data_IF_708211467720
#
_entry.id   IF_708211467720
#
_cell.length_a   1.000
_cell.length_b   1.000
_cell.length_c   1.000
_cell.angle_alpha   90.00
_cell.angle_beta   90.00
_cell.angle_gamma   90.00
#
_symmetry.space_group_name_H-M   'P 1'
#
loop_
_entity.id
_entity.type
_entity.pdbx_description
1 polymer ?
#
# COMPACT_ATOMS: atom_id res chain seq x y z
N UNK A 1 -3.80 -21.67 -17.72
CA UNK A 1 -4.48 -20.33 -17.79
C UNK A 1 -5.77 -20.15 -16.96
N UNK A 2 -6.77 -21.09 -16.90
CA UNK A 2 -7.53 -21.25 -15.53
C UNK A 2 -7.39 -21.39 -14.50
N UNK A 3 -6.26 -21.67 -14.25
CA UNK A 3 -5.32 -21.76 -12.61
C UNK A 3 -5.20 -20.25 -12.68
N UNK A 4 -4.63 -19.78 -12.87
CA UNK A 4 -4.28 -18.47 -12.55
C UNK A 4 -5.40 -17.13 -12.51
N UNK A 5 -6.39 -17.46 -13.54
CA UNK A 5 -7.56 -16.75 -13.04
C UNK A 5 -8.19 -16.51 -11.80
N UNK A 6 -8.28 -18.27 -11.71
CA UNK A 6 -8.76 -18.36 -10.07
C UNK A 6 -7.94 -17.92 -9.04
N UNK A 7 -6.58 -18.15 -9.12
CA UNK A 7 -4.70 -17.34 -7.95
C UNK A 7 -5.32 -16.32 -8.23
N UNK A 8 -5.65 -15.38 -9.32
CA UNK A 8 -5.88 -13.67 -9.30
C UNK A 8 -7.05 -13.70 -8.84
N UNK A 9 -8.62 -14.10 -9.07
CA UNK A 9 -9.34 -13.79 -8.64
C UNK A 9 -9.64 -14.00 -6.57
N UNK A 10 -8.69 -15.22 -6.63
CA UNK A 10 -8.85 -14.86 -4.95
C UNK A 10 -8.08 -14.43 -4.20
N UNK A 11 -7.18 -13.99 -5.15
CA UNK A 11 -6.31 -12.61 -4.17
C UNK A 11 -6.72 -11.68 -4.48
N UNK A 12 -7.28 -11.20 -5.13
CA UNK A 12 -8.36 -9.89 -5.13
C UNK A 12 -9.22 -10.09 -3.59
N UNK A 13 -10.10 -10.89 -3.73
CA UNK A 13 -11.41 -11.29 -2.46
C UNK A 13 -10.34 -10.82 -1.74
N UNK A 14 -9.21 -11.90 -0.92
CA UNK A 14 -8.26 -11.74 0.16
C UNK A 14 -7.82 -10.08 0.34
N UNK A 15 -7.37 -9.20 -0.54
CA UNK A 15 -7.35 -7.42 -0.70
C UNK A 15 -8.26 -6.64 -0.24
N UNK A 16 -9.59 -7.31 -1.15
CA UNK A 16 -10.96 -7.06 -0.84
C UNK A 16 -11.05 -6.86 0.87
N UNK A 17 -10.93 -7.97 1.11
CA UNK A 17 -11.19 -7.99 2.32
C UNK A 17 -9.62 -7.78 3.56
N UNK A 18 -8.61 -7.43 3.20
CA UNK A 18 -7.67 -6.56 3.93
C UNK A 18 -7.78 -4.90 3.41
N UNK A 19 -8.49 -4.33 2.60
CA UNK A 19 -8.97 -3.60 2.68
C UNK A 19 -9.45 -2.62 3.44
N UNK A 20 -10.53 -3.84 4.04
CA UNK A 20 -12.15 -3.57 4.84
C UNK A 20 -11.16 -3.84 6.29
N UNK A 21 -10.26 -4.32 6.56
CA UNK A 21 -9.52 -4.56 7.60
C UNK A 21 -8.76 -3.38 8.28
N UNK A 22 -7.72 -2.69 7.14
CA UNK A 22 -7.04 -1.50 6.87
C UNK A 22 -7.85 -0.34 6.75
N UNK A 23 -9.25 -0.29 6.60
CA UNK A 23 -9.92 1.00 6.42
C UNK A 23 -10.70 0.98 8.41
N UNK A 24 -10.96 -0.76 9.20
CA UNK A 24 -11.53 0.14 9.99
C UNK A 24 -10.68 -0.46 11.42
N UNK A 25 -9.64 -1.09 10.95
CA UNK A 25 -8.71 -1.75 12.66
C UNK A 25 -8.13 -0.80 13.09
N UNK A 26 -7.08 0.16 12.37
CA UNK A 26 -6.99 1.73 13.18
C UNK A 26 -7.78 2.68 13.96
N UNK A 27 -8.74 2.40 13.64
CA UNK A 27 -9.82 3.47 13.89
C UNK A 27 -10.64 2.59 15.41
N UNK A 28 -10.38 1.40 15.31
CA UNK A 28 -11.05 0.34 16.34
C UNK A 28 -12.66 -0.11 16.17
N UNK A 29 -12.92 -0.04 14.62
CA UNK A 29 -14.15 -0.12 14.46
C UNK A 29 -14.28 -1.82 14.54
N UNK A 30 -15.48 -2.49 14.52
CA UNK A 30 -15.63 -3.74 14.03
C UNK A 30 -15.59 -4.59 12.81
N UNK A 31 -14.47 -5.05 12.24
CA UNK A 31 -14.75 -5.67 11.00
C UNK A 31 -15.99 -6.48 10.49
N UNK A 32 -16.80 -6.86 11.51
CA UNK A 32 -18.33 -7.89 11.36
C UNK A 32 -19.19 -6.81 10.89
N UNK A 33 -19.66 -6.18 12.52
CA UNK A 33 -20.60 -4.67 12.08
C UNK A 33 -20.27 -3.36 12.18
N UNK A 34 -20.76 -2.76 11.14
CA UNK A 34 -21.85 -3.09 10.37
C UNK A 34 -21.10 -3.63 9.19
N UNK A 35 -22.51 -4.53 8.46
CA UNK A 35 -22.14 -4.68 7.16
C UNK A 35 -21.88 -3.88 6.37
N UNK A 36 -21.05 -3.72 5.06
CA UNK A 36 -20.13 -3.14 3.76
C UNK A 36 -21.38 -2.33 3.47
N UNK A 37 -21.53 -0.71 3.64
CA UNK A 37 -22.19 -0.12 3.49
C UNK A 37 -21.80 1.11 2.38
N UNK A 38 -22.45 1.96 1.75
CA UNK A 38 -21.87 2.95 1.04
C UNK A 38 -21.75 4.45 2.09
N UNK A 39 -20.57 4.72 1.72
CA UNK A 39 -20.40 6.58 2.96
C UNK A 39 -21.37 6.73 2.90
N UNK A 40 -21.91 7.42 1.33
CA UNK A 40 -22.76 8.48 1.31
C UNK A 40 -24.25 8.29 1.73
N UNK A 41 -24.76 6.79 1.38
CA UNK A 41 -26.59 6.82 1.45
C UNK A 41 -26.89 5.73 2.48
N UNK A 42 -26.07 5.66 3.13
CA UNK A 42 -25.55 4.33 4.26
C UNK A 42 -26.26 2.97 3.95
N UNK A 43 -26.28 2.93 2.88
CA UNK A 43 -27.10 1.46 2.06
C UNK A 43 -26.37 0.68 2.29
N UNK A 44 -26.27 -1.01 2.86
CA UNK A 44 -25.90 -1.89 2.72
C UNK A 44 -25.93 -2.53 1.44
N UNK A 45 -24.40 -2.94 0.99
CA UNK A 45 -24.25 -3.46 -0.29
C UNK A 45 -24.78 -4.67 -0.40
N UNK A 46 -25.90 -4.88 -1.47
CA UNK A 46 -25.78 -6.49 -2.23
C UNK A 46 -24.31 -7.34 -2.24
N UNK A 47 -24.64 -8.47 -2.18
CA UNK A 47 -23.87 -9.59 -2.23
C UNK A 47 -22.66 -9.70 -3.53
N UNK A 48 -23.36 -9.44 -4.56
CA UNK A 48 -23.26 -9.26 -6.03
C UNK A 48 -22.06 -7.70 -6.21
N UNK A 49 -22.77 -6.47 -4.83
CA UNK A 49 -21.91 -5.38 -5.10
C UNK A 49 -20.20 -5.97 -4.44
N UNK A 50 -20.15 -7.07 -3.50
CA UNK A 50 -19.12 -6.73 -3.03
C UNK A 50 -18.00 -8.15 -3.69
N UNK A 51 -18.30 -8.54 -5.01
CA UNK A 51 -17.51 -9.18 -6.03
C UNK A 51 -16.20 -7.74 -6.55
N UNK A 52 -15.10 -8.65 -5.93
CA UNK A 52 -14.00 -7.73 -6.25
C UNK A 52 -13.92 -7.31 -7.82
N UNK A 53 -13.28 -6.10 -8.49
CA UNK A 53 -13.32 -5.93 -9.82
C UNK A 53 -14.29 -5.76 -10.39
N UNK A 54 -15.41 -6.64 -10.39
CA UNK A 54 -16.50 -6.86 -10.89
C UNK A 54 -17.43 -5.83 -10.85
N UNK A 55 -17.70 -5.66 -9.90
CA UNK A 55 -18.65 -4.57 -9.11
C UNK A 55 -18.61 -3.29 -9.51
N UNK A 56 -17.08 -2.97 -9.23
CA UNK A 56 -16.87 -1.58 -9.54
C UNK A 56 -16.63 -1.29 -11.07
N UNK A 57 -16.38 -2.52 -11.98
CA UNK A 57 -16.49 -1.83 -13.58
C UNK A 57 -18.02 -2.36 -14.22
N UNK A 58 -18.76 -3.00 -13.35
CA UNK A 58 -20.47 -3.05 -13.44
C UNK A 58 -21.28 -1.78 -13.42
N UNK A 59 -20.80 -1.23 -12.06
CA UNK A 59 -21.32 -0.16 -11.24
C UNK A 59 -20.55 1.06 -12.32
N UNK A 60 -19.74 0.97 -13.02
CA UNK A 60 -18.85 2.17 -13.39
C UNK A 60 -17.94 2.99 -12.36
N UNK A 61 -17.83 2.78 -11.71
CA UNK A 61 -17.55 3.22 -9.57
C UNK A 61 -18.44 4.39 -9.40
N UNK A 62 -19.45 3.63 -9.42
CA UNK A 62 -20.60 4.42 -9.04
C UNK A 62 -21.38 3.79 -8.25
N UNK A 63 -21.75 3.95 -7.10
CA UNK A 63 -23.25 3.49 -6.13
C UNK A 63 -24.16 3.18 -6.99
N UNK A 64 -24.80 1.80 -6.45
CA UNK A 64 -25.86 1.28 -7.43
C UNK A 64 -27.36 2.71 -7.22
N UNK A 65 -27.22 2.83 -5.77
CA UNK A 65 -28.70 3.28 -5.02
C UNK A 65 -28.11 5.05 -5.24
N UNK A 66 -26.96 5.56 -4.48
CA UNK A 66 -27.12 7.18 -4.89
C UNK A 66 -26.37 7.34 -5.79
N UNK A 67 -25.49 6.58 -6.98
CA UNK A 67 -24.76 7.30 -7.93
C UNK A 67 -23.38 8.44 -7.65
N UNK A 68 -23.37 8.26 -5.51
CA UNK A 68 -22.08 8.70 -5.46
C UNK A 68 -20.73 7.80 -5.92
N UNK A 69 -19.62 8.62 -6.22
CA UNK A 69 -18.52 7.92 -7.03
C UNK A 69 -18.10 7.38 -5.60
N UNK A 70 -17.32 5.91 -6.05
CA UNK A 70 -16.62 5.14 -5.20
C UNK A 70 -15.06 5.41 -5.28
N UNK A 71 -14.42 5.45 -4.71
CA UNK A 71 -13.14 5.77 -4.18
C UNK A 71 -12.22 4.81 -4.98
N UNK A 72 -11.28 5.00 -6.28
CA UNK A 72 -10.48 4.31 -6.95
C UNK A 72 -9.36 3.01 -6.51
N UNK A 73 -9.26 3.87 -4.98
CA UNK A 73 -8.31 2.84 -4.25
C UNK A 73 -9.02 1.89 -4.03
N UNK A 74 -10.12 1.19 -3.77
CA UNK A 74 -10.45 -0.07 -3.79
C UNK A 74 -10.09 -0.96 -4.89
N UNK A 75 -10.49 -0.32 -5.98
CA UNK A 75 -10.05 -1.39 -7.11
C UNK A 75 -8.43 -1.31 -7.35
N UNK A 76 -8.35 -0.32 -6.98
CA UNK A 76 -6.41 -0.47 -7.13
C UNK A 76 -5.88 -2.07 -6.11
N UNK A 77 -6.53 -1.71 -5.15
CA UNK A 77 -5.85 -2.39 -4.19
C UNK A 77 -6.58 -3.64 -4.48
N UNK A 78 -7.44 -4.51 -4.92
CA UNK A 78 -8.12 -5.90 -5.29
C UNK A 78 -7.04 -5.93 -6.68
N UNK A 79 -6.62 -4.96 -7.69
CA UNK A 79 -6.24 -5.61 -8.87
C UNK A 79 -4.67 -5.79 -8.40
N UNK A 80 -4.02 -5.08 -7.06
CA UNK A 80 -2.60 -5.49 -7.08
C UNK A 80 -2.75 -6.58 -6.04
N UNK A 81 -3.40 -6.60 -5.12
CA UNK A 81 -3.84 -8.34 -4.73
C UNK A 81 -3.35 -9.41 -5.37
N UNK A 82 -4.55 -9.38 -6.08
CA UNK A 82 -4.71 -9.99 -7.35
C UNK A 82 -3.41 -10.67 -8.23
N UNK A 83 -2.81 -9.62 -8.31
CA UNK A 83 -1.12 -9.72 -9.17
C UNK A 83 -0.45 -10.17 -7.91
N UNK A 84 -0.38 -9.74 -6.90
CA UNK A 84 0.76 -9.99 -5.96
C UNK A 84 0.25 -12.04 -5.46
N UNK A 85 -1.48 -12.19 -5.59
CA UNK A 85 -1.33 -13.58 -5.52
C UNK A 85 -0.94 -14.66 -6.69
N UNK A 86 -0.96 -14.03 -7.97
CA UNK A 86 -0.29 -14.43 -8.79
C UNK A 86 1.44 -14.23 -9.02
N UNK A 87 1.60 -13.59 -8.38
CA UNK A 87 3.84 -13.46 -8.36
C UNK A 87 3.98 -14.51 -7.42
N UNK A 88 3.45 -14.02 -6.08
CA UNK A 88 3.35 -15.31 -4.94
C UNK A 88 3.39 -16.91 -5.78
N UNK A 89 2.88 -17.19 -6.44
CA UNK A 89 2.44 -18.76 -7.46
C UNK A 89 3.34 -18.79 -8.48
N UNK A 90 3.47 -18.12 -8.86
CA UNK A 90 4.26 -18.23 -10.13
C UNK A 90 6.06 -18.13 -9.48
N UNK A 91 6.24 -17.83 -8.79
CA UNK A 91 7.48 -18.04 -7.89
C UNK A 91 7.55 -18.80 -7.25
N UNK A 92 6.54 -20.03 -7.12
CA UNK A 92 7.03 -21.10 -5.80
C UNK A 92 7.70 -20.43 -4.62
N UNK A 93 7.05 -19.17 -4.13
CA UNK A 93 7.57 -18.57 -3.11
C UNK A 93 7.57 -19.22 -1.78
N UNK A 94 8.66 -19.26 -1.28
CA UNK A 94 8.01 -19.94 0.29
C UNK A 94 7.24 -19.75 1.38
N UNK A 95 7.04 -20.30 2.22
CA UNK A 95 5.34 -19.70 2.71
C UNK A 95 5.18 -18.12 3.55
N UNK A 96 6.89 -18.05 4.27
CA UNK A 96 7.09 -17.25 4.90
C UNK A 96 6.73 -16.22 3.82
N UNK A 97 7.90 -16.21 2.95
CA UNK A 97 8.13 -14.74 2.15
C UNK A 97 6.53 -14.64 1.56
N UNK A 98 5.66 -15.18 1.08
CA UNK A 98 4.64 -15.14 1.20
C UNK A 98 3.72 -14.14 1.67
N UNK A 99 3.84 -14.92 3.21
CA UNK A 99 2.98 -14.27 4.57
C UNK A 99 3.61 -12.45 4.85
N UNK A 100 5.15 -12.62 4.73
CA UNK A 100 5.65 -11.15 4.46
C UNK A 100 5.17 -10.28 3.73
N UNK A 101 5.14 -10.47 2.21
CA UNK A 101 4.40 -9.83 1.48
C UNK A 101 2.74 -9.46 1.96
N UNK A 102 2.14 -10.31 2.21
CA UNK A 102 0.66 -10.09 2.44
C UNK A 102 0.72 -9.33 3.64
N UNK A 103 1.62 -9.28 4.74
CA UNK A 103 1.51 -8.08 5.28
C UNK A 103 2.16 -6.89 5.20
N UNK A 104 3.18 -6.56 4.40
CA UNK A 104 3.99 -5.66 3.42
C UNK A 104 2.43 -4.98 2.61
N UNK A 105 1.49 -6.00 2.19
CA UNK A 105 0.50 -5.13 1.59
C UNK A 105 -0.46 -4.40 2.15
N UNK A 106 -0.59 -5.06 3.53
CA UNK A 106 -1.52 -4.51 4.45
C UNK A 106 -1.46 -3.25 5.18
N UNK A 107 0.21 -3.50 5.53
CA UNK A 107 0.82 -2.11 6.14
C UNK A 107 0.77 -0.58 5.25
N UNK A 108 0.80 -1.23 3.69
CA UNK A 108 0.45 -0.53 2.59
C UNK A 108 -0.60 0.17 2.52
N UNK A 109 -1.63 -1.17 2.80
CA UNK A 109 -3.23 0.09 2.25
C UNK A 109 -3.40 0.67 3.72
N UNK A 110 -2.75 0.21 5.21
CA UNK A 110 -2.99 1.25 6.41
C UNK A 110 -2.50 2.41 6.15
N UNK A 111 -1.06 2.78 5.85
CA UNK A 111 -0.68 4.15 5.57
C UNK A 111 -1.17 4.86 3.99
N UNK A 112 -1.70 4.41 3.30
CA UNK A 112 -2.55 4.61 2.23
C UNK A 112 -3.93 5.73 2.54
N UNK A 113 -4.22 5.08 3.71
CA UNK A 113 -5.55 5.76 4.29
C UNK A 113 -5.52 6.91 5.54
N UNK A 114 -4.39 6.82 6.48
CA UNK A 114 -4.54 7.04 7.63
C UNK A 114 -2.78 7.83 7.96
N UNK A 115 -1.69 7.08 6.58
CA UNK A 115 -0.57 7.61 7.11
C UNK A 115 0.43 7.60 8.36
N UNK A 116 -0.04 6.45 8.92
CA UNK A 116 0.64 5.99 9.99
C UNK A 116 0.76 4.25 9.64
N UNK A 117 1.85 4.27 10.36
CA UNK A 117 2.84 2.76 10.60
C UNK A 117 1.63 2.22 11.99
N UNK A 118 0.67 1.10 11.77
CA UNK A 118 0.48 0.25 12.89
C UNK A 118 1.02 -1.00 12.80
N UNK A 119 1.32 -1.02 14.57
CA UNK A 119 2.76 -1.74 14.80
C UNK A 119 1.83 -3.40 14.97
N UNK A 120 0.85 -3.49 15.33
CA UNK A 120 0.12 -4.88 15.20
C UNK A 120 0.44 -6.06 13.87
N UNK A 121 0.66 -5.69 13.05
CA UNK A 121 0.87 -6.85 11.66
C UNK A 121 1.99 -6.66 11.65
N UNK A 122 3.01 -5.70 12.43
CA UNK A 122 4.41 -5.61 12.08
C UNK A 122 4.63 -6.88 13.30
N UNK A 123 4.10 -6.23 14.58
CA UNK A 123 4.39 -7.54 15.74
C UNK A 123 4.45 -9.14 15.39
N UNK A 124 2.78 -9.12 14.35
CA UNK A 124 2.60 -10.08 13.90
C UNK A 124 3.48 -11.06 13.36
N UNK A 125 4.40 -10.26 12.78
CA UNK A 125 5.36 -10.91 11.49
C UNK A 125 6.77 -11.34 12.12
N UNK A 126 6.70 -10.78 13.31
CA UNK A 126 7.93 -11.65 14.23
C UNK A 126 7.55 -13.44 14.70
N UNK A 127 6.06 -13.40 15.10
CA UNK A 127 5.73 -15.40 15.40
C UNK A 127 6.55 -15.95 14.52
N UNK A 128 5.97 -15.78 12.91
CA UNK A 128 6.60 -17.15 11.97
C UNK A 128 8.81 -16.89 12.04
N UNK A 129 8.98 -15.55 12.07
CA UNK A 129 10.31 -15.59 12.23
C UNK A 129 11.27 -16.13 13.46
N UNK A 130 10.49 -16.07 14.52
CA UNK A 130 11.03 -16.56 15.34
C UNK A 130 10.82 -18.43 15.46
N UNK A 131 9.86 -18.71 15.22
CA UNK A 131 9.46 -20.03 14.66
C UNK A 131 10.39 -20.38 14.21
N UNK A 132 11.07 -20.16 12.84
CA UNK A 132 10.97 -20.87 11.54
C UNK A 132 12.87 -20.58 11.45
N UNK A 133 13.11 -19.27 11.76
CA UNK A 133 14.48 -18.75 11.43
C UNK A 133 15.31 -18.52 12.49
N UNK A 134 14.89 -19.04 13.55
CA UNK A 134 15.63 -18.68 14.84
C UNK A 134 17.59 -19.04 14.99
N UNK A 135 17.77 -19.74 13.92
CA UNK A 135 19.31 -19.97 13.74
C UNK A 135 20.08 -19.35 12.59
N UNK A 136 18.93 -18.43 12.08
CA UNK A 136 19.94 -17.72 10.85
C UNK A 136 20.18 -16.24 11.82
N UNK A 137 21.74 -15.96 11.28
CA UNK A 137 22.74 -15.07 11.72
C UNK A 137 22.26 -13.88 11.24
N UNK A 138 21.21 -13.07 10.99
CA UNK A 138 20.95 -11.76 10.87
C UNK A 138 20.47 -10.71 12.00
N UNK A 139 20.73 -11.26 13.23
CA UNK A 139 20.34 -10.33 14.55
C UNK A 139 21.91 -9.11 14.34
N UNK A 140 22.81 -9.46 14.17
CA UNK A 140 24.08 -8.27 14.16
C UNK A 140 23.71 -7.69 12.82
N UNK A 141 23.43 -7.69 12.35
CA UNK A 141 22.78 -7.10 10.70
C UNK A 141 21.49 -5.95 11.24
N UNK A 142 20.86 -6.61 11.66
CA UNK A 142 19.79 -5.99 12.02
C UNK A 142 19.76 -5.24 13.39
N UNK A 143 20.66 -5.26 13.91
CA UNK A 143 20.74 -4.28 15.24
C UNK A 143 21.90 -3.18 15.47
N UNK A 144 22.66 -3.59 14.25
CA UNK A 144 23.48 -2.39 13.85
C UNK A 144 23.00 -1.38 12.90
N UNK A 145 22.03 -1.93 12.25
CA UNK A 145 21.45 -1.19 11.47
C UNK A 145 19.96 -0.38 12.06
N UNK A 146 19.14 -1.15 12.80
CA UNK A 146 18.51 -0.28 14.08
C UNK A 146 19.40 0.82 14.71
N UNK A 147 20.42 0.24 15.79
CA UNK A 147 21.73 1.23 15.92
C UNK A 147 21.80 2.32 15.31
N UNK A 148 21.48 2.72 13.65
CA UNK A 148 22.14 3.31 12.92
C UNK A 148 20.98 4.75 12.76
N UNK A 149 19.64 3.62 12.65
CA UNK A 149 18.05 4.04 12.20
C UNK A 149 18.12 5.13 13.18
N UNK A 150 18.17 4.58 14.48
CA UNK A 150 17.80 5.47 15.80
C UNK A 150 19.24 6.69 16.20
N UNK A 151 20.39 6.64 15.52
CA UNK A 151 21.26 7.51 15.26
C UNK A 151 20.32 8.48 14.25
N UNK A 152 19.66 8.06 13.36
CA UNK A 152 19.61 9.37 11.96
C UNK A 152 18.63 10.01 12.58
N UNK A 153 17.49 8.94 13.40
CA UNK A 153 16.36 9.87 13.81
C UNK A 153 16.47 10.67 15.02
N UNK A 154 17.33 10.48 15.68
CA UNK A 154 17.83 11.72 16.72
C UNK A 154 18.69 12.55 16.02
N UNK A 155 18.91 12.96 14.88
CA UNK A 155 20.25 14.01 14.41
C UNK A 155 19.31 14.42 13.27
N UNK A 156 18.32 13.93 12.49
CA UNK A 156 17.24 14.55 11.52
C UNK A 156 15.65 14.32 11.97
N UNK A 157 15.20 15.25 12.20
CA UNK A 157 13.77 14.69 12.55
C UNK A 157 12.60 14.46 11.48
N UNK A 158 12.70 13.95 10.42
CA UNK A 158 12.65 13.45 9.28
C UNK A 158 12.17 12.08 9.16
N UNK A 159 12.90 11.08 9.93
CA UNK A 159 12.56 9.77 9.86
C UNK A 159 11.21 9.15 11.15
N UNK A 160 10.22 8.61 11.09
CA UNK A 160 9.60 8.61 11.75
C UNK A 160 9.73 6.76 12.52
N UNK A 161 9.84 7.04 14.12
CA UNK A 161 9.60 5.93 14.69
C UNK A 161 9.12 4.16 14.10
N UNK A 162 8.35 4.44 13.15
CA UNK A 162 7.69 3.24 12.33
C UNK A 162 8.73 2.68 11.25
N UNK A 163 8.98 3.66 10.59
CA UNK A 163 10.04 3.23 9.70
C UNK A 163 11.18 2.59 9.87
N UNK A 164 12.02 3.23 11.46
CA UNK A 164 13.01 2.39 11.91
C UNK A 164 12.56 0.64 12.35
N UNK A 165 11.06 0.23 13.03
CA UNK A 165 10.87 -0.45 13.50
C UNK A 165 10.41 -1.47 11.77
N UNK A 166 9.94 -1.19 11.25
CA UNK A 166 9.16 -1.98 9.87
C UNK A 166 10.78 -2.08 9.15
N UNK A 167 11.36 -1.46 8.99
CA UNK A 167 13.13 -1.58 8.52
C UNK A 167 13.99 -2.62 9.08
N UNK A 168 13.83 -2.39 9.90
CA UNK A 168 14.48 -2.89 11.54
C UNK A 168 13.72 -4.58 10.99
N UNK A 169 12.43 -5.32 11.15
CA UNK A 169 11.82 -6.07 10.80
C UNK A 169 12.14 -6.80 9.64
N UNK A 170 12.09 -6.40 8.67
CA UNK A 170 12.40 -6.54 7.14
C UNK A 170 13.87 -6.95 7.19
N UNK A 171 14.73 -6.56 7.93
CA UNK A 171 16.28 -6.64 7.80
C UNK A 171 16.45 -8.00 8.91
N UNK A 172 15.64 -8.56 9.62
CA UNK A 172 15.78 -9.97 10.13
C UNK A 172 15.04 -10.66 9.33
N UNK A 173 14.35 -10.39 8.75
CA UNK A 173 13.61 -11.34 7.78
C UNK A 173 14.94 -11.86 6.55
N UNK A 174 15.27 -11.01 5.76
CA UNK A 174 15.53 -10.88 4.15
C UNK A 174 17.06 -10.68 4.50
N UNK A 175 17.63 -9.80 5.35
CA UNK A 175 19.02 -9.65 5.76
C UNK A 175 19.29 -8.35 5.42
N UNK A 176 20.16 -7.63 5.59
CA UNK A 176 20.45 -6.24 5.14
C UNK A 176 20.94 -5.81 3.91
N UNK A 177 21.63 -6.95 3.09
CA UNK A 177 22.05 -6.11 2.05
C UNK A 177 20.32 -6.26 0.57
N UNK A 178 19.88 -7.28 0.81
CA UNK A 178 18.30 -6.71 0.04
C UNK A 178 17.70 -5.68 0.25
N UNK A 179 17.58 -5.24 1.76
CA UNK A 179 16.80 -4.21 2.19
C UNK A 179 17.56 -2.79 2.13
N UNK A 180 19.00 -3.03 1.77
CA UNK A 180 19.67 -1.66 1.47
C UNK A 180 19.57 -1.59 0.14
N UNK A 181 19.16 -2.66 -1.17
CA UNK A 181 19.29 -2.73 -2.49
C UNK A 181 17.81 -2.08 -2.33
N UNK A 182 16.41 -2.82 -2.03
CA UNK A 182 15.06 -2.49 -1.93
C UNK A 182 15.47 -0.75 -1.62
N UNK A 183 15.76 -0.64 -0.39
CA UNK A 183 15.58 1.03 -0.01
C UNK A 183 16.33 1.70 -0.90
N UNK A 184 17.93 1.45 -1.65
CA UNK A 184 18.33 2.77 -2.78
C UNK A 184 17.04 2.59 -4.12
N UNK A 185 16.35 1.42 -4.54
CA UNK A 185 15.65 1.55 -5.49
C UNK A 185 14.09 2.43 -5.11
N UNK A 186 13.59 2.07 -3.86
CA UNK A 186 12.60 3.35 -3.22
C UNK A 186 12.68 4.86 -3.42
N UNK A 187 14.00 5.12 -3.26
CA UNK A 187 14.48 6.24 -3.08
C UNK A 187 14.79 6.81 -4.55
N UNK A 188 15.41 6.18 -4.93
CA UNK A 188 15.57 6.51 -6.37
C UNK A 188 14.07 6.27 -7.35
N UNK A 189 13.30 5.62 -6.90
CA UNK A 189 11.79 5.95 -7.71
C UNK A 189 11.01 7.26 -7.05
N UNK A 190 11.38 7.25 -5.76
CA UNK A 190 10.75 8.60 -5.28
C UNK A 190 11.46 9.54 -6.03
N UNK A 191 13.04 9.93 -6.22
CA UNK A 191 13.55 11.38 -6.78
C UNK A 191 12.88 11.40 -8.01
N UNK A 192 12.96 9.96 -8.86
CA UNK A 192 12.15 9.87 -10.32
C UNK A 192 10.90 10.67 -10.12
N UNK A 193 9.83 10.57 -9.47
CA UNK A 193 8.27 10.30 -9.52
C UNK A 193 8.52 12.32 -9.42
N UNK A 194 9.18 12.58 -7.82
CA UNK A 194 9.50 13.98 -7.87
C UNK A 194 10.07 15.09 -8.94
N UNK A 195 10.86 14.20 -9.44
CA UNK A 195 11.73 14.82 -11.13
C UNK A 195 10.22 15.39 -11.72
N UNK A 196 9.68 14.24 -12.36
CA UNK A 196 8.67 14.50 -13.30
C UNK A 196 7.40 15.30 -12.69
N UNK A 197 6.99 15.48 -11.63
CA UNK A 197 5.76 16.00 -10.70
C UNK A 197 6.53 17.45 -10.79
N UNK A 198 7.57 17.72 -10.44
CA UNK A 198 8.02 19.28 -11.06
C UNK A 198 8.31 19.51 -12.17
N UNK A 199 8.61 18.90 -13.03
CA UNK A 199 8.95 19.03 -14.63
C UNK A 199 7.61 19.61 -15.28
N UNK A 200 6.31 18.53 -14.80
CA UNK A 200 5.08 18.87 -15.11
C UNK A 200 4.21 19.95 -14.86
N UNK A 201 4.61 20.65 -13.70
CA UNK A 201 4.63 21.85 -12.84
C UNK A 201 5.10 22.82 -13.72
N UNK A 202 6.32 22.82 -13.48
CA UNK A 202 7.13 23.95 -14.70
C UNK A 202 6.16 24.02 -16.05
N UNK A 203 6.38 23.04 -16.68
CA UNK A 203 5.71 23.00 -17.89
C UNK A 203 3.98 23.90 -17.92
N UNK A 204 3.19 23.45 -17.40
CA UNK A 204 1.84 23.97 -16.77
C UNK A 204 1.98 25.18 -16.22
N UNK A 205 2.99 25.68 -15.66
CA UNK A 205 2.87 26.84 -15.51
C UNK A 205 3.50 28.17 -16.60
N UNK A 206 4.15 27.46 -17.61
CA UNK A 206 4.89 27.95 -18.56
C UNK A 206 4.10 28.08 -19.31
N UNK A 207 3.05 27.19 -19.76
CA UNK A 207 1.72 27.44 -20.72
C UNK A 207 0.60 28.00 -20.23
N UNK A 208 0.50 28.50 -19.04
CA UNK A 208 -0.13 29.24 -18.47
C UNK A 208 0.68 30.36 -19.02
N UNK A 209 1.58 31.11 -18.42
CA UNK A 209 1.99 31.82 -19.56
C UNK A 209 1.49 32.44 -20.81
N UNK A 210 2.05 31.26 -21.51
CA UNK A 210 1.68 31.53 -22.95
C UNK A 210 0.73 31.67 -22.97
N UNK A 211 -0.65 31.45 -22.65
CA UNK A 211 -1.61 31.95 -22.64
C UNK A 211 -2.27 32.87 -22.38
N UNK A 212 -1.78 33.66 -21.26
CA UNK A 212 -2.45 34.89 -20.53
C UNK A 212 -1.25 35.98 -21.30
N UNK A 213 -0.77 36.27 -22.28
CA UNK A 213 0.11 37.00 -23.17
C UNK A 213 0.12 37.07 -24.52
N UNK A 214 -1.50 37.28 -25.54
CA UNK A 214 -1.49 38.92 -25.51
C UNK A 214 -2.90 39.41 -26.30
N UNK A 215 -3.61 39.08 -25.69
CA UNK A 215 -5.06 39.63 -25.78
C UNK A 215 -5.66 40.72 -25.09
N UNK A 216 -4.57 41.23 -23.80
CA UNK A 216 -5.34 42.76 -23.39
C UNK A 216 -4.26 43.99 -23.34
N UNK A 217 -3.62 44.19 -25.11
CA UNK A 217 -3.28 45.56 -25.07
C UNK A 217 -3.82 45.97 -26.82
N UNK A 218 -5.04 45.91 -26.51
CA UNK A 218 -5.35 47.06 -27.27
C UNK A 218 -6.85 47.34 -26.88
N UNK A 219 -7.08 47.96 -25.93
CA UNK A 219 -8.64 49.01 -26.02
C UNK A 219 -7.81 50.09 -24.43
N UNK A 220 -7.59 51.00 -25.15
CA UNK A 220 -7.52 52.39 -24.69
C UNK A 220 -6.33 52.69 -23.70
#
# INVERSE_FOLDING_TARGET
>A
MLLYLIIFYSGACCASFLTVCAWRLPIEKSIITPRSHCDCCQQPLAWHDLLPLFSYLYLHGHCRTCHAQIKPTFLFSELIGGLLACFIFSESLSWDLAYLLVILFYISLVDLFYYILYPIPLFASLVPLFYLYWPQNHWLGATIFCCGLLLTTYWASGFGFGDVELLTILTLWVGLEPVLRILLAACLICILFQGIKKSGHRLNKRRARFRLSPIYRWVW
#
